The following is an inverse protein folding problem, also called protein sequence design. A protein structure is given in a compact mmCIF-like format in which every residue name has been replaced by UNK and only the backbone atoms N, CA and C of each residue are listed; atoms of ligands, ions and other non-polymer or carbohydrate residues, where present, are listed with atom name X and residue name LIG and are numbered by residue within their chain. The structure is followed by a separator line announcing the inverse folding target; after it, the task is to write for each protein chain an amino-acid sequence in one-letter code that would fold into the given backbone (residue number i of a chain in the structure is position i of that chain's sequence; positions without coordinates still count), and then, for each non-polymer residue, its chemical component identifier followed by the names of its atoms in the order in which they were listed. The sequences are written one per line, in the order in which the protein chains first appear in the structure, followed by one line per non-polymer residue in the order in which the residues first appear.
data_IF_380288008674
#
_entry.id   IF_380288008674
#
_cell.length_a   1.000
_cell.length_b   1.000
_cell.length_c   1.000
_cell.angle_alpha   90.00
_cell.angle_beta   90.00
_cell.angle_gamma   90.00
#
_symmetry.space_group_name_H-M   'P 1'
#
loop_
_entity.id
_entity.type
_entity.pdbx_description
1 polymer ?
#
# COMPACT_ATOMS: atom_id res chain seq x y z
N UNK A 1 -20.18 28.83 23.12
CA UNK A 1 -21.08 27.69 22.72
C UNK A 1 -19.90 26.71 22.70
N UNK A 2 -19.98 24.92 23.31
CA UNK A 2 -18.81 24.57 23.55
C UNK A 2 -19.27 23.79 22.04
N UNK A 3 -19.10 23.64 21.13
CA UNK A 3 -19.24 22.43 20.11
C UNK A 3 -18.07 21.91 19.75
N UNK A 4 -17.55 21.07 21.35
CA UNK A 4 -16.73 19.78 21.07
C UNK A 4 -17.02 18.69 19.91
N UNK A 5 -16.68 19.14 18.45
CA UNK A 5 -17.00 17.83 17.77
C UNK A 5 -15.86 17.01 17.20
N UNK A 6 -16.30 16.04 17.62
CA UNK A 6 -15.11 14.92 17.91
C UNK A 6 -15.67 14.32 16.35
N UNK A 7 -15.86 14.21 15.31
CA UNK A 7 -16.40 13.33 14.26
C UNK A 7 -15.69 12.05 14.17
N UNK A 8 -14.74 11.18 15.24
CA UNK A 8 -13.94 10.17 14.55
C UNK A 8 -15.05 8.81 15.81
N UNK A 9 -15.03 7.68 14.72
CA UNK A 9 -15.59 6.59 15.59
C UNK A 9 -14.56 6.33 16.65
N UNK A 10 -14.79 6.22 17.28
CA UNK A 10 -13.71 5.74 18.85
C UNK A 10 -14.64 4.24 19.58
N UNK A 11 -14.38 3.05 18.99
CA UNK A 11 -14.51 1.44 19.72
C UNK A 11 -13.13 1.16 20.69
N UNK A 12 -14.08 0.63 21.91
CA UNK A 12 -13.08 0.41 23.17
C UNK A 12 -13.78 -0.83 23.79
N UNK A 13 -12.68 -1.75 24.18
CA UNK A 13 -12.90 -3.20 24.27
C UNK A 13 -13.58 -3.60 23.96
N UNK A 14 -13.19 -4.27 22.33
CA UNK A 14 -14.07 -4.87 21.71
C UNK A 14 -13.83 -6.11 21.00
N UNK A 15 -12.75 -6.90 21.77
CA UNK A 15 -12.16 -7.81 21.18
C UNK A 15 -12.68 -8.84 20.10
N UNK A 16 -11.76 -9.57 19.57
CA UNK A 16 -12.38 -10.53 18.11
C UNK A 16 -13.50 -9.82 17.26
N UNK A 17 -13.56 -8.47 17.29
CA UNK A 17 -14.18 -7.25 16.23
C UNK A 17 -13.67 -7.50 14.84
N UNK A 18 -14.72 -7.39 13.80
CA UNK A 18 -14.30 -6.87 12.61
C UNK A 18 -15.26 -5.70 12.31
N UNK A 19 -14.32 -4.68 12.28
CA UNK A 19 -14.50 -2.91 11.79
C UNK A 19 -14.52 -2.91 10.23
N UNK A 20 -15.42 -2.93 9.59
CA UNK A 20 -15.60 -3.07 8.11
C UNK A 20 -16.52 -1.82 7.45
N UNK A 21 -16.46 -1.90 6.36
CA UNK A 21 -17.20 -0.90 5.24
C UNK A 21 -17.96 0.14 5.69
N UNK A 22 -16.64 0.87 6.45
CA UNK A 22 -17.21 2.41 6.80
C UNK A 22 -16.92 3.77 5.99
N UNK A 23 -17.31 4.56 5.80
CA UNK A 23 -16.71 5.36 4.99
C UNK A 23 -16.44 6.97 5.68
N UNK A 24 -15.60 7.03 6.46
CA UNK A 24 -15.22 8.61 7.57
C UNK A 24 -14.74 9.48 6.69
N UNK A 25 -15.36 10.42 6.24
CA UNK A 25 -14.90 11.52 5.72
C UNK A 25 -15.02 13.35 5.79
N UNK A 26 -14.83 13.69 7.58
CA UNK A 26 -14.88 15.25 7.67
C UNK A 26 -14.84 16.11 6.48
N UNK A 27 -15.44 17.16 6.35
CA UNK A 27 -15.03 18.10 5.34
C UNK A 27 -13.83 18.89 5.79
N UNK A 28 -13.26 19.01 6.74
CA UNK A 28 -11.90 19.44 7.16
C UNK A 28 -11.20 18.62 8.02
N UNK A 29 -10.18 18.88 7.70
CA UNK A 29 -9.29 18.04 8.67
C UNK A 29 -9.47 18.18 10.36
N UNK A 30 -9.46 17.47 11.40
CA UNK A 30 -9.76 17.45 12.70
C UNK A 30 -8.66 16.92 13.54
N UNK A 31 -7.59 17.80 13.47
CA UNK A 31 -6.42 17.69 14.65
C UNK A 31 -7.33 18.13 15.94
N UNK A 32 -6.73 17.13 17.23
CA UNK A 32 -5.46 16.26 16.72
C UNK A 32 -6.04 14.83 16.22
N UNK A 33 -7.67 14.66 16.22
CA UNK A 33 -8.30 13.38 16.23
C UNK A 33 -8.53 12.48 15.08
N UNK A 34 -8.02 11.26 15.60
CA UNK A 34 -8.54 10.04 14.25
C UNK A 34 -9.78 9.79 13.86
N UNK A 35 -9.78 9.50 12.50
CA UNK A 35 -11.25 9.09 12.04
C UNK A 35 -11.90 7.77 12.85
N UNK A 36 -10.81 7.01 12.91
CA UNK A 36 -10.80 5.73 13.97
C UNK A 36 -10.10 5.26 14.58
N UNK A 37 -10.75 4.76 16.06
CA UNK A 37 -10.03 4.91 17.21
C UNK A 37 -10.38 3.69 17.81
N UNK A 38 -8.82 2.63 17.76
CA UNK A 38 -9.61 1.69 18.45
C UNK A 38 -8.80 1.28 20.23
N UNK A 39 -9.39 1.20 20.91
CA UNK A 39 -8.78 1.40 22.39
C UNK A 39 -9.18 -0.50 22.89
N UNK A 40 -7.96 -0.59 23.34
CA UNK A 40 -7.58 -1.97 24.58
C UNK A 40 -8.63 -3.03 23.45
N UNK A 41 -8.40 -3.35 22.73
CA UNK A 41 -9.09 -4.28 22.13
C UNK A 41 -7.75 -5.17 21.18
N UNK A 42 -8.43 -6.40 21.67
CA UNK A 42 -7.26 -7.21 20.83
C UNK A 42 -7.82 -8.45 19.54
N UNK A 43 -7.44 -8.67 18.90
CA UNK A 43 -7.36 -9.52 17.70
C UNK A 43 -8.31 -8.79 16.74
N UNK A 44 -8.74 -7.78 16.32
CA UNK A 44 -9.46 -7.00 15.45
C UNK A 44 -9.02 -6.86 13.93
N UNK A 45 -9.45 -7.35 12.98
CA UNK A 45 -9.73 -6.69 11.99
C UNK A 45 -10.20 -5.50 11.31
N UNK A 46 -9.51 -4.47 10.66
CA UNK A 46 -10.10 -3.46 10.16
C UNK A 46 -9.95 -3.55 8.66
N UNK A 47 -11.04 -3.74 8.16
CA UNK A 47 -10.90 -4.10 6.47
C UNK A 47 -11.80 -3.33 5.95
N UNK A 48 -12.01 -3.00 4.53
CA UNK A 48 -12.62 -2.57 3.24
C UNK A 48 -13.35 -0.93 4.10
N UNK A 49 -12.76 -0.01 4.34
CA UNK A 49 -12.42 1.17 5.17
C UNK A 49 -12.27 2.33 3.77
N UNK A 50 -13.21 3.33 3.96
CA UNK A 50 -12.41 4.56 3.20
C UNK A 50 -12.41 5.71 4.81
N UNK A 51 -11.41 5.76 4.54
CA UNK A 51 -11.13 6.98 5.73
C UNK A 51 -10.20 8.42 4.97
N UNK A 52 -10.85 9.13 5.13
CA UNK A 52 -10.42 10.95 4.09
C UNK A 52 -10.37 11.77 5.09
N UNK A 53 -9.00 12.87 5.22
CA UNK A 53 -9.31 13.81 5.89
C UNK A 53 -9.30 13.87 7.43
N UNK A 54 -8.28 12.61 7.67
CA UNK A 54 -8.39 12.61 9.18
C UNK A 54 -6.84 13.56 10.16
N UNK A 55 -6.67 13.55 10.95
CA UNK A 55 -5.26 14.11 11.50
C UNK A 55 -4.52 12.77 11.61
N UNK A 56 -4.85 11.90 12.09
CA UNK A 56 -4.76 10.93 12.00
C UNK A 56 -5.84 9.73 10.90
N UNK A 57 -5.79 8.59 9.93
CA UNK A 57 -7.17 8.38 9.52
C UNK A 57 -7.37 6.85 10.59
N UNK A 58 -6.40 6.06 11.19
CA UNK A 58 -6.55 5.46 12.16
C UNK A 58 -5.70 5.65 13.50
N UNK A 59 -5.98 5.31 14.70
CA UNK A 59 -5.12 5.77 16.08
C UNK A 59 -5.71 4.30 16.68
N UNK A 60 -4.55 3.34 17.25
CA UNK A 60 -4.82 2.03 18.18
C UNK A 60 -3.91 2.26 19.58
N UNK A 61 -4.68 1.87 20.23
CA UNK A 61 -4.11 2.25 21.94
C UNK A 61 -4.23 0.70 22.40
N UNK A 62 -3.20 0.65 23.34
CA UNK A 62 -3.29 -0.38 23.58
C UNK A 62 -3.68 -1.45 23.45
N UNK A 63 -3.73 -2.31 22.27
CA UNK A 63 -4.95 -3.23 21.58
C UNK A 63 -3.38 -3.89 20.69
N UNK A 64 -3.71 -5.28 21.08
CA UNK A 64 -3.02 -6.43 20.52
C UNK A 64 -3.71 -7.51 19.27
N UNK A 65 -2.51 -7.99 18.20
CA UNK A 65 -3.15 -8.50 17.26
C UNK A 65 -4.44 -7.86 16.51
N UNK A 66 -3.99 -6.63 16.15
CA UNK A 66 -4.93 -6.27 15.08
C UNK A 66 -4.55 -6.02 13.67
N UNK A 67 -5.21 -6.17 12.85
CA UNK A 67 -4.97 -6.66 11.37
C UNK A 67 -5.73 -5.47 10.76
N UNK A 68 -4.89 -4.84 9.79
CA UNK A 68 -5.46 -3.89 9.11
C UNK A 68 -5.32 -4.43 7.23
N UNK A 69 -6.49 -4.39 6.84
CA UNK A 69 -6.78 -5.20 5.20
C UNK A 69 -7.28 -4.39 4.39
N UNK A 70 -6.87 -3.71 3.27
CA UNK A 70 -7.34 -3.21 2.32
C UNK A 70 -8.52 -1.80 2.62
N UNK A 71 -7.88 -1.51 3.23
CA UNK A 71 -8.34 0.22 3.64
C UNK A 71 -7.99 1.29 2.96
N UNK A 72 -8.83 1.74 2.32
CA UNK A 72 -8.39 3.17 1.50
C UNK A 72 -7.98 4.37 2.46
N UNK A 73 -6.83 4.92 2.69
CA UNK A 73 -6.52 5.99 3.46
C UNK A 73 -5.95 7.21 2.53
N UNK A 74 -6.67 8.47 2.80
CA UNK A 74 -6.34 9.39 2.07
C UNK A 74 -6.21 10.68 2.64
N UNK A 75 -5.26 11.65 2.60
CA UNK A 75 -5.48 12.88 2.70
C UNK A 75 -5.21 12.85 4.44
N UNK A 76 -4.27 12.20 4.72
CA UNK A 76 -4.40 12.34 6.33
C UNK A 76 -3.03 13.46 6.42
N UNK A 77 -3.30 14.44 7.81
CA UNK A 77 -2.37 15.84 7.99
C UNK A 77 -1.53 15.60 8.99
N UNK A 78 -1.51 14.25 9.61
CA UNK A 78 -0.50 13.71 10.20
C UNK A 78 0.09 12.56 9.66
N UNK A 79 -0.50 11.52 9.76
CA UNK A 79 -0.23 10.49 9.32
C UNK A 79 -0.93 9.00 9.04
N UNK A 80 -1.42 8.13 8.33
CA UNK A 80 -2.12 7.73 7.92
C UNK A 80 -2.73 6.51 9.28
N UNK A 81 -1.74 5.94 9.96
CA UNK A 81 -1.77 5.48 11.69
C UNK A 81 -1.05 6.00 12.74
N UNK A 82 -1.84 6.40 13.65
CA UNK A 82 -1.30 6.37 15.20
C UNK A 82 -0.93 5.18 15.99
N UNK A 83 0.41 4.83 16.45
CA UNK A 83 -0.27 4.09 17.33
C UNK A 83 1.05 3.97 18.82
N UNK A 84 -0.15 3.53 19.10
CA UNK A 84 0.49 4.42 20.84
C UNK A 84 0.26 2.90 22.35
N UNK A 85 1.05 2.67 23.07
CA UNK A 85 1.14 1.93 24.40
C UNK A 85 1.42 0.81 23.67
N UNK A 86 1.19 -0.56 24.15
CA UNK A 86 1.53 -1.55 23.84
C UNK A 86 0.62 -2.67 22.98
N UNK A 87 0.85 -2.84 22.00
CA UNK A 87 -0.05 -2.92 20.75
C UNK A 87 0.63 -4.07 19.25
N UNK A 88 0.43 -4.95 18.98
CA UNK A 88 0.83 -5.75 17.65
C UNK A 88 0.06 -5.25 16.93
N UNK A 89 0.68 -5.55 15.33
CA UNK A 89 0.34 -5.29 14.24
C UNK A 89 0.51 -6.73 13.21
N UNK A 90 -0.64 -6.38 11.89
CA UNK A 90 -0.65 -7.21 11.15
C UNK A 90 -1.12 -5.92 9.84
N UNK A 91 -0.63 -5.38 9.23
CA UNK A 91 -0.59 -4.49 7.99
C UNK A 91 -0.57 -5.36 7.04
N UNK A 92 -1.42 -5.67 6.12
CA UNK A 92 -1.46 -6.40 4.93
C UNK A 92 -1.78 -5.17 4.05
N UNK A 93 -1.02 -4.33 3.26
CA UNK A 93 0.27 -4.38 2.89
C UNK A 93 0.35 -2.97 2.11
N UNK A 94 1.87 -2.60 1.58
CA UNK A 94 1.77 -1.18 0.99
C UNK A 94 1.35 -1.94 -0.66
N UNK A 95 0.44 -1.21 -1.40
CA UNK A 95 0.40 -1.12 -2.98
C UNK A 95 0.91 -0.20 -3.41
N UNK A 96 2.14 -0.45 -4.66
CA UNK A 96 2.16 0.74 -5.63
C UNK A 96 2.41 0.09 -6.80
N UNK A 97 1.75 1.17 -7.91
CA UNK A 97 1.84 0.75 -9.53
C UNK A 97 3.07 1.77 -10.03
N UNK A 98 3.52 1.23 -10.99
CA UNK A 98 4.39 1.87 -11.76
C UNK A 98 4.06 1.49 -13.25
N UNK A 99 4.28 2.22 -14.39
CA UNK A 99 4.11 2.11 -15.84
C UNK A 99 5.93 2.12 -16.22
N UNK A 100 6.25 1.22 -17.11
CA UNK A 100 7.05 0.54 -17.73
C UNK A 100 7.13 1.55 -19.06
N UNK A 101 7.74 2.18 -19.55
CA UNK A 101 7.97 2.01 -21.34
C UNK A 101 8.69 1.13 -21.60
N UNK A 102 8.54 0.84 -23.15
CA UNK A 102 9.39 0.22 -24.28
C UNK A 102 10.79 0.92 -24.33
N UNK A 103 10.55 1.99 -24.28
CA UNK A 103 12.15 2.48 -23.85
C UNK A 103 12.86 2.09 -22.30
N UNK A 104 12.56 1.89 -21.78
CA UNK A 104 12.64 1.69 -20.13
C UNK A 104 13.16 3.14 -19.49
N UNK A 105 12.04 3.73 -19.69
CA UNK A 105 11.73 4.51 -18.41
C UNK A 105 10.50 4.33 -17.97
N UNK A 106 10.61 5.27 -16.66
CA UNK A 106 8.93 5.25 -16.29
C UNK A 106 7.80 6.17 -16.68
N UNK A 107 6.87 5.50 -16.94
CA UNK A 107 5.90 6.52 -17.48
C UNK A 107 4.79 6.80 -16.67
N UNK A 108 4.51 8.55 -17.32
CA UNK A 108 3.55 9.05 -16.68
C UNK A 108 1.98 8.55 -16.76
N UNK A 109 0.66 8.49 -15.87
CA UNK A 109 1.14 9.19 -14.61
C UNK A 109 1.37 8.67 -13.31
N UNK A 110 1.27 7.32 -13.36
CA UNK A 110 1.46 6.75 -12.30
C UNK A 110 3.12 6.16 -11.43
N UNK A 111 3.94 7.45 -11.70
CA UNK A 111 5.30 7.60 -11.19
C UNK A 111 5.12 7.55 -9.76
N UNK A 112 5.81 6.57 -8.85
CA UNK A 112 6.15 6.47 -7.76
C UNK A 112 7.84 7.32 -8.16
N UNK A 113 7.69 8.01 -7.31
CA UNK A 113 8.84 9.64 -7.91
C UNK A 113 10.60 8.58 -7.36
N UNK A 114 10.46 7.62 -6.58
CA UNK A 114 11.77 6.81 -5.63
C UNK A 114 11.73 5.99 -6.13
N UNK A 115 10.96 5.47 -6.89
CA UNK A 115 11.25 4.06 -7.65
C UNK A 115 12.09 4.43 -9.32
N UNK A 116 12.73 3.69 -9.58
CA UNK A 116 14.02 3.61 -11.08
C UNK A 116 13.47 2.43 -11.77
N UNK A 117 13.65 2.58 -12.91
CA UNK A 117 13.51 1.53 -14.03
C UNK A 117 14.53 1.59 -14.88
N UNK A 118 15.59 0.28 -15.13
CA UNK A 118 16.65 0.30 -16.28
C UNK A 118 16.35 -0.78 -17.16
N UNK A 119 16.22 -0.37 -18.58
CA UNK A 119 16.16 -1.38 -19.26
C UNK A 119 17.58 -2.00 -19.52
N UNK A 120 17.85 -3.20 -19.22
CA UNK A 120 19.46 -3.72 -19.73
C UNK A 120 19.63 -4.33 -20.82
N UNK A 121 18.49 -5.02 -21.25
CA UNK A 121 18.91 -5.16 -22.89
C UNK A 121 16.97 -5.55 -23.19
N UNK A 122 17.01 -5.70 -24.45
CA UNK A 122 15.66 -5.53 -25.04
C UNK A 122 14.90 -7.02 -24.55
N UNK A 123 14.12 -6.40 -24.15
CA UNK A 123 12.70 -7.37 -23.37
C UNK A 123 13.01 -7.83 -22.16
N UNK A 124 14.09 -6.75 -21.02
CA UNK A 124 14.70 -7.18 -20.03
C UNK A 124 14.41 -5.62 -19.21
N UNK A 125 13.92 -5.72 -17.94
CA UNK A 125 13.81 -4.75 -17.18
C UNK A 125 14.22 -5.27 -15.93
N UNK A 126 14.80 -3.74 -15.31
CA UNK A 126 15.23 -4.01 -13.31
C UNK A 126 14.51 -2.63 -12.82
N UNK A 127 13.76 -3.22 -12.08
CA UNK A 127 12.97 -2.18 -11.23
C UNK A 127 13.24 -2.32 -10.13
N UNK A 128 13.83 -1.23 -9.13
CA UNK A 128 14.59 -1.03 -8.00
C UNK A 128 13.27 0.13 -7.09
N UNK A 129 12.71 -0.74 -6.50
CA UNK A 129 11.49 -0.16 -5.47
C UNK A 129 11.97 0.52 -3.78
N UNK A 130 11.55 1.17 -3.04
CA UNK A 130 11.38 1.14 -1.96
C UNK A 130 10.61 0.89 -0.95
N UNK A 131 10.12 -0.33 -1.38
CA UNK A 131 8.51 -1.09 -0.57
C UNK A 131 9.53 -1.14 1.07
N UNK A 132 10.41 -1.20 1.20
CA UNK A 132 11.06 -1.36 2.23
C UNK A 132 10.59 -2.50 3.34
N UNK A 133 10.42 -3.94 1.88
CA UNK A 133 9.87 -5.32 2.65
C UNK A 133 10.63 -6.24 1.54
N UNK A 134 11.13 -7.37 2.03
CA UNK A 134 11.45 -8.31 1.10
C UNK A 134 10.49 -9.29 0.54
N UNK A 135 9.45 -8.97 1.42
CA UNK A 135 8.42 -10.51 1.17
C UNK A 135 7.61 -9.71 0.48
N UNK A 136 7.48 -9.56 -0.93
CA UNK A 136 6.97 -8.54 -1.90
C UNK A 136 6.15 -9.45 -2.89
N UNK A 137 5.04 -9.73 -3.59
CA UNK A 137 4.43 -9.78 -4.87
C UNK A 137 4.62 -8.80 -5.93
N UNK A 138 4.66 -9.33 -7.61
CA UNK A 138 4.60 -8.16 -8.66
C UNK A 138 3.68 -8.94 -9.39
N UNK A 139 2.75 -7.57 -10.15
CA UNK A 139 1.83 -8.21 -10.98
C UNK A 139 2.03 -7.37 -12.11
N UNK A 140 1.97 -8.00 -13.19
CA UNK A 140 1.85 -7.30 -14.32
C UNK A 140 1.31 -7.11 -15.62
N UNK A 141 0.89 -5.87 -16.08
CA UNK A 141 -0.06 -6.24 -17.48
C UNK A 141 0.20 -5.58 -18.04
N UNK A 142 0.14 -6.20 -19.62
CA UNK A 142 0.08 -5.40 -20.45
C UNK A 142 -0.34 -4.00 -21.10
N UNK A 143 0.33 -2.47 -21.33
CA UNK A 143 -0.42 -1.40 -20.67
C UNK A 143 -0.70 -0.98 -22.54
N UNK A 144 -2.16 -1.86 -22.94
CA UNK A 144 -3.00 -0.94 -23.95
C UNK A 144 -2.07 -1.64 -25.41
N UNK A 145 -1.65 -2.64 -25.64
CA UNK A 145 -1.63 -3.25 -26.72
C UNK A 145 -2.14 -4.30 -27.37
N UNK A 146 -3.58 -4.07 -27.70
CA UNK A 146 -4.71 -4.82 -28.39
C UNK A 146 -3.98 -5.60 -29.73
N UNK A 147 -2.96 -5.22 -30.14
CA UNK A 147 -2.48 -6.23 -31.48
C UNK A 147 -1.32 -7.26 -31.45
N UNK A 148 -0.98 -7.58 -30.07
CA UNK A 148 -0.17 -8.43 -29.69
C UNK A 148 -0.18 -8.80 -28.50
N UNK A 149 -1.41 -10.30 -28.73
CA UNK A 149 -1.99 -10.86 -27.54
C UNK A 149 -1.02 -12.13 -27.06
N UNK A 150 0.20 -12.54 -27.64
CA UNK A 150 0.72 -13.62 -28.07
C UNK A 150 2.16 -12.87 -26.82
N UNK A 151 2.39 -12.02 -25.63
CA UNK A 151 3.40 -11.85 -25.01
C UNK A 151 3.22 -12.51 -23.64
N UNK A 152 4.34 -13.26 -23.00
CA UNK A 152 4.99 -13.73 -21.71
C UNK A 152 5.48 -13.03 -20.85
N UNK A 153 5.00 -12.77 -20.16
CA UNK A 153 5.69 -11.77 -18.85
C UNK A 153 6.09 -12.97 -17.50
N UNK A 154 7.48 -12.70 -17.46
CA UNK A 154 8.09 -13.36 -16.19
C UNK A 154 8.82 -12.96 -15.58
N UNK A 155 8.63 -12.76 -13.80
CA UNK A 155 8.99 -11.77 -12.87
C UNK A 155 10.16 -12.50 -12.08
N UNK A 156 11.41 -11.83 -11.73
CA UNK A 156 12.37 -12.50 -11.27
C UNK A 156 12.46 -11.58 -9.87
N UNK A 157 12.42 -12.10 -8.65
CA UNK A 157 12.20 -11.04 -7.72
C UNK A 157 13.30 -11.38 -6.73
N UNK A 158 13.86 -10.21 -6.51
CA UNK A 158 15.05 -9.97 -5.38
C UNK A 158 14.91 -8.96 -4.26
N UNK A 159 15.80 -8.20 -3.32
CA UNK A 159 15.45 -7.55 -2.17
C UNK A 159 14.94 -6.71 -2.62
N UNK A 160 15.36 -5.55 -2.78
CA UNK A 160 14.71 -4.38 -2.73
C UNK A 160 14.94 -4.21 -4.91
N UNK A 161 14.65 -5.09 -5.75
CA UNK A 161 14.82 -5.19 -6.95
C UNK A 161 14.24 -6.00 -7.44
N UNK A 162 13.37 -6.20 -8.95
CA UNK A 162 12.73 -7.29 -9.62
C UNK A 162 13.68 -7.03 -11.02
N UNK A 163 13.40 -8.19 -11.66
CA UNK A 163 14.01 -8.51 -12.88
C UNK A 163 12.44 -8.91 -13.36
N UNK A 164 11.76 -8.45 -15.02
CA UNK A 164 10.62 -8.16 -16.01
C UNK A 164 11.55 -8.75 -17.38
N UNK A 165 11.05 -9.85 -18.02
CA UNK A 165 11.27 -10.67 -19.15
C UNK A 165 9.97 -10.48 -19.65
N UNK A 166 10.12 -10.22 -20.64
CA UNK A 166 9.32 -10.42 -22.40
C UNK A 166 9.64 -10.79 -22.95
N UNK A 167 8.86 -11.74 -23.16
CA UNK A 167 9.21 -12.71 -25.03
C UNK A 167 8.24 -12.89 -25.71
N UNK A 168 7.61 -12.74 -26.64
CA UNK A 168 6.82 -12.79 -27.99
C UNK A 168 6.28 -14.48 -27.93
N UNK A 169 5.02 -15.34 -28.32
CA UNK A 169 5.07 -16.72 -28.27
C UNK A 169 6.04 -17.44 -29.35
N UNK A 170 7.27 -17.29 -29.63
CA UNK A 170 8.15 -17.52 -30.55
C UNK A 170 9.49 -17.74 -29.68
N UNK A 171 8.95 -17.28 -28.50
CA UNK A 171 10.43 -16.75 -27.30
C UNK A 171 11.35 -15.69 -27.39
N UNK A 172 11.31 -14.81 -28.94
CA UNK A 172 12.02 -14.30 -28.95
C UNK A 172 11.68 -12.99 -27.88
N UNK A 173 13.07 -12.08 -27.35
CA UNK A 173 12.75 -10.82 -26.24
C UNK A 173 12.46 -9.73 -27.28
N UNK A 174 11.18 -9.16 -26.57
CA UNK A 174 10.80 -7.47 -27.29
C UNK A 174 10.36 -6.87 -26.35
N UNK A 175 10.38 -5.45 -26.59
CA UNK A 175 9.80 -4.49 -25.39
C UNK A 175 8.74 -4.06 -25.62
N UNK A 176 7.94 -3.72 -24.66
CA UNK A 176 6.56 -3.63 -24.84
C UNK A 176 6.64 -2.60 -23.57
N UNK A 177 5.40 -1.85 -23.41
CA UNK A 177 4.65 -1.29 -22.27
C UNK A 177 4.17 -1.53 -21.29
N UNK A 178 4.49 -1.83 -19.92
CA UNK A 178 3.94 -2.47 -18.58
C UNK A 178 3.16 -1.53 -17.71
N UNK A 179 2.45 -2.34 -17.34
CA UNK A 179 1.47 -2.17 -15.74
C UNK A 179 2.00 -2.74 -14.83
N UNK A 180 3.20 -2.03 -13.98
CA UNK A 180 2.96 -3.14 -12.64
C UNK A 180 2.72 -3.12 -11.88
N UNK A 181 2.47 -3.46 -10.66
CA UNK A 181 1.70 -3.68 -9.33
C UNK A 181 2.23 -4.32 -8.24
N UNK A 182 2.93 -3.67 -7.07
CA UNK A 182 3.81 -4.10 -6.16
C UNK A 182 3.04 -4.24 -5.18
N UNK A 183 2.69 -5.13 -4.33
CA UNK A 183 2.39 -5.29 -2.95
C UNK A 183 3.16 -5.94 -2.33
N UNK A 184 3.59 -5.22 -1.21
CA UNK A 184 4.78 -5.49 0.16
C UNK A 184 3.61 -5.79 1.67
N UNK A 185 3.68 -6.69 2.64
CA UNK A 185 3.24 -6.86 3.69
C UNK A 185 4.29 -5.69 4.59
N UNK A 186 3.41 -4.87 4.98
CA UNK A 186 4.42 -4.05 6.29
C UNK A 186 4.68 -5.39 7.31
N UNK A 187 5.40 -5.20 7.63
CA UNK A 187 6.31 -5.97 8.81
C UNK A 187 6.65 -4.93 9.87
N UNK A 188 5.85 -4.49 11.15
CA UNK A 188 6.41 -3.54 12.45
C UNK A 188 7.38 -4.96 12.97
N UNK A 189 8.40 -4.97 12.94
CA UNK A 189 9.62 -5.36 13.53
C UNK A 189 10.34 -4.57 14.79
N UNK A 190 9.70 -4.18 16.01
CA UNK A 190 9.95 -3.79 17.08
C UNK A 190 9.61 -2.49 17.06
N UNK A 191 8.38 -2.15 17.86
CA UNK A 191 7.68 -0.79 18.31
C UNK A 191 8.82 0.33 19.32
N UNK A 192 10.16 -0.46 19.42
CA UNK A 192 10.61 0.83 19.98
C UNK A 192 11.62 1.47 19.79
N UNK A 193 11.64 1.87 18.64
CA UNK A 193 12.00 2.93 17.49
C UNK A 193 11.33 3.92 16.69
N UNK A 194 10.47 4.04 17.18
CA UNK A 194 9.62 5.56 17.06
C UNK A 194 9.63 6.81 17.85
N UNK A 195 11.03 7.61 17.50
CA UNK A 195 10.80 9.14 18.22
C UNK A 195 10.54 10.21 17.58
#
# INVERSE_FOLDING_TARGET
GNDIVSYGMILTNIPNSVVSGNSIRPASVIPPDPLLKINFSDDIIIRDNYLNNGDYNISVLDSLRVKLIDNILASAQTGEYEVTGTNSFIINGRSKSIRISEAGNKGFPWDVASWTVVKATTGQYTVTHNMNSTDYSVATMLDNDVTNPGRHISVKRNLDTFDLYIDDNAGAAIDDDLLVTVNAPIVIDDINNIQ
#
